data_IF_232291345510
#
_entry.id   IF_232291345510
#
_cell.length_a   1.000
_cell.length_b   1.000
_cell.length_c   1.000
_cell.angle_alpha   90.00
_cell.angle_beta   90.00
_cell.angle_gamma   90.00
#
_symmetry.space_group_name_H-M   'P 1'
#
loop_
_entity.id
_entity.type
_entity.pdbx_description
1 polymer ?
#
# COMPACT_ATOMS: atom_id res chain seq x y z
N UNK A 1 31.86 8.15 -16.84
CA UNK A 1 30.50 7.37 -16.58
C UNK A 1 29.10 8.35 -16.00
N UNK A 2 29.24 9.30 -15.08
CA UNK A 2 28.04 10.17 -14.40
C UNK A 2 27.17 10.35 -15.00
N UNK A 3 27.77 11.46 -16.31
CA UNK A 3 26.55 11.98 -17.24
C UNK A 3 26.12 10.84 -17.92
N UNK A 4 26.36 9.96 -18.46
CA UNK A 4 25.58 8.81 -19.41
C UNK A 4 24.37 8.51 -18.66
N UNK A 5 24.50 8.52 -17.59
CA UNK A 5 23.38 8.04 -16.65
C UNK A 5 21.88 8.90 -16.79
N UNK A 6 22.14 10.56 -16.42
CA UNK A 6 21.43 11.32 -16.49
C UNK A 6 20.80 11.66 -17.74
N UNK A 7 21.90 11.27 -19.19
CA UNK A 7 21.37 11.63 -20.46
C UNK A 7 20.17 10.51 -21.14
N UNK A 8 20.51 9.24 -20.65
CA UNK A 8 19.58 8.34 -20.59
C UNK A 8 18.32 8.42 -20.25
N UNK A 9 18.23 8.73 -18.56
CA UNK A 9 16.82 8.96 -17.62
C UNK A 9 16.17 10.04 -18.87
N UNK A 10 16.60 11.23 -18.96
CA UNK A 10 16.31 12.28 -19.93
C UNK A 10 15.95 11.75 -21.18
N UNK A 11 16.37 10.95 -22.05
CA UNK A 11 16.35 10.39 -23.19
C UNK A 11 14.60 9.64 -23.21
N UNK A 12 14.11 8.69 -21.88
CA UNK A 12 13.33 8.30 -21.32
C UNK A 12 11.64 8.36 -20.80
N UNK A 13 12.40 9.58 -20.52
CA UNK A 13 11.80 10.29 -19.26
C UNK A 13 10.83 11.35 -20.26
N UNK A 14 9.10 11.51 -19.82
CA UNK A 14 9.23 12.88 -20.35
C UNK A 14 9.25 13.60 -20.25
N UNK A 15 9.15 14.73 -21.30
CA UNK A 15 9.66 16.32 -21.00
C UNK A 15 9.24 17.19 -20.12
N UNK A 16 10.18 17.41 -19.00
CA UNK A 16 9.86 17.90 -17.70
C UNK A 16 10.56 19.13 -17.22
N UNK A 17 9.65 20.14 -16.79
CA UNK A 17 10.61 21.74 -16.38
C UNK A 17 11.98 21.36 -15.69
N UNK A 18 12.40 22.11 -15.82
CA UNK A 18 13.59 22.33 -14.22
C UNK A 18 12.93 23.39 -13.68
N UNK A 19 12.23 24.17 -13.69
CA UNK A 19 11.57 25.07 -12.87
C UNK A 19 10.12 24.67 -12.31
N UNK A 20 10.09 24.28 -10.73
CA UNK A 20 9.02 23.88 -10.38
C UNK A 20 8.31 24.53 -9.72
N UNK A 21 6.90 24.16 -10.28
CA UNK A 21 5.68 24.76 -10.06
C UNK A 21 4.83 24.30 -8.28
N UNK A 22 5.70 25.09 -8.00
CA UNK A 22 5.23 25.37 -6.21
C UNK A 22 3.52 25.72 -5.72
N UNK A 23 2.90 26.18 -6.81
CA UNK A 23 1.46 26.26 -6.74
C UNK A 23 0.48 24.87 -6.59
N UNK A 24 0.62 23.98 -7.50
CA UNK A 24 -0.13 23.21 -7.78
C UNK A 24 1.07 21.99 -7.21
N UNK A 25 1.72 21.64 -7.93
CA UNK A 25 3.25 20.84 -7.86
C UNK A 25 2.77 18.94 -8.22
N UNK A 26 1.59 19.07 -9.41
CA UNK A 26 1.35 18.25 -9.79
C UNK A 26 1.60 17.74 -10.80
N UNK A 27 2.46 18.65 -11.82
CA UNK A 27 3.10 18.17 -13.00
C UNK A 27 4.85 17.99 -12.22
N UNK A 28 4.86 16.76 -13.09
CA UNK A 28 6.42 16.61 -12.50
C UNK A 28 7.50 17.71 -12.59
N UNK A 29 8.21 18.06 -12.01
CA UNK A 29 9.41 18.83 -12.43
C UNK A 29 10.59 18.29 -11.88
N UNK A 30 12.23 18.02 -12.56
CA UNK A 30 13.41 18.08 -12.08
C UNK A 30 13.79 18.68 -10.97
N UNK A 31 12.88 18.57 -9.48
CA UNK A 31 13.47 19.24 -8.33
C UNK A 31 14.86 18.83 -8.10
N UNK A 32 14.97 17.82 -8.01
CA UNK A 32 16.15 16.93 -7.68
C UNK A 32 16.60 16.97 -9.24
N UNK A 33 18.25 16.63 -9.54
CA UNK A 33 18.98 16.67 -10.78
C UNK A 33 18.76 14.62 -10.95
N UNK A 34 18.48 14.91 -12.68
CA UNK A 34 17.76 13.43 -12.94
C UNK A 34 18.55 12.60 -12.91
N UNK A 35 20.48 12.87 -12.36
CA UNK A 35 21.17 11.46 -12.12
C UNK A 35 21.26 10.78 -10.72
N UNK A 36 20.76 12.26 -9.55
CA UNK A 36 20.34 11.80 -8.43
C UNK A 36 18.82 10.97 -8.22
N UNK A 37 18.36 11.29 -9.05
CA UNK A 37 16.85 10.95 -8.89
C UNK A 37 17.21 9.20 -9.22
N UNK A 38 18.13 8.98 -10.76
CA UNK A 38 18.54 7.53 -11.12
C UNK A 38 19.24 6.91 -10.47
N UNK A 39 20.17 7.56 -9.22
CA UNK A 39 21.07 6.92 -8.55
C UNK A 39 20.05 6.50 -7.16
N UNK A 40 18.88 7.20 -6.61
CA UNK A 40 17.86 7.26 -5.55
C UNK A 40 17.02 5.68 -5.78
N UNK A 41 16.84 6.13 -7.38
CA UNK A 41 15.89 5.21 -7.77
C UNK A 41 16.39 3.99 -7.28
N UNK A 42 17.74 3.48 -8.35
CA UNK A 42 18.33 2.49 -8.02
C UNK A 42 18.61 1.65 -6.89
N UNK A 43 18.98 2.84 -6.01
CA UNK A 43 19.76 2.32 -4.24
C UNK A 43 18.16 1.83 -3.78
N UNK A 44 17.42 2.31 -3.44
CA UNK A 44 16.12 2.25 -3.27
C UNK A 44 15.69 0.96 -3.73
N UNK A 45 15.31 0.67 -5.07
CA UNK A 45 14.54 -0.62 -5.22
C UNK A 45 15.82 -1.49 -4.74
N UNK A 46 17.20 -1.20 -5.08
CA UNK A 46 18.17 -3.00 -4.85
C UNK A 46 17.91 -3.27 -3.22
N UNK A 47 18.11 -1.94 -1.94
CA UNK A 47 17.87 -2.34 -0.81
C UNK A 47 15.98 -2.56 -0.62
N UNK A 48 15.32 -2.10 -1.28
CA UNK A 48 13.82 -2.83 -0.91
C UNK A 48 14.02 -4.33 -1.96
N UNK A 49 14.27 -4.57 -2.74
CA UNK A 49 14.47 -6.57 -3.44
C UNK A 49 15.09 -7.27 -2.40
N UNK A 50 16.22 -6.44 -2.08
CA UNK A 50 17.27 -7.48 -0.87
C UNK A 50 16.18 -7.29 0.14
N UNK A 51 16.58 -6.64 0.98
CA UNK A 51 15.15 -6.67 2.45
C UNK A 51 14.19 -7.60 2.22
N UNK A 52 13.00 -7.67 1.05
CA UNK A 52 11.85 -8.34 0.28
C UNK A 52 12.22 -9.41 0.55
N UNK A 53 13.27 -9.99 -0.03
CA UNK A 53 13.80 -11.69 -0.57
C UNK A 53 14.14 -12.07 0.86
N UNK A 54 15.04 -11.40 1.38
CA UNK A 54 15.55 -11.69 2.56
C UNK A 54 14.65 -12.10 3.66
N UNK A 55 13.85 -11.20 3.71
CA UNK A 55 13.04 -11.10 5.08
C UNK A 55 11.36 -12.18 4.81
N UNK A 56 11.39 -11.90 3.39
CA UNK A 56 10.18 -13.30 2.73
C UNK A 56 10.94 -14.86 2.91
N UNK A 57 12.37 -14.90 2.77
CA UNK A 57 12.66 -16.35 2.90
C UNK A 57 12.75 -16.85 4.42
N UNK A 58 13.26 -15.65 5.35
CA UNK A 58 13.13 -16.24 6.94
C UNK A 58 11.53 -16.16 7.20
N UNK A 59 10.81 -15.47 6.91
CA UNK A 59 9.22 -15.44 7.07
C UNK A 59 8.40 -17.21 6.87
N UNK A 60 9.41 -17.47 5.56
CA UNK A 60 8.70 -18.91 5.17
C UNK A 60 9.48 -19.71 5.55
N UNK A 61 10.57 -19.90 6.02
CA UNK A 61 11.29 -21.18 6.42
C UNK A 61 10.47 -21.95 6.98
N UNK A 62 10.49 -23.42 6.56
CA UNK A 62 10.47 -24.64 6.98
C UNK A 62 10.59 -24.44 8.78
N UNK A 63 9.35 -24.46 9.48
CA UNK A 63 9.52 -24.33 10.89
C UNK A 63 9.35 -22.94 11.39
N UNK A 64 9.22 -22.19 10.62
CA UNK A 64 8.96 -20.61 11.29
C UNK A 64 7.82 -20.53 11.92
N UNK A 65 7.62 -19.77 13.20
CA UNK A 65 6.35 -19.70 13.61
C UNK A 65 5.04 -18.84 12.50
N UNK A 66 5.73 -18.58 11.73
CA UNK A 66 4.78 -18.02 10.38
C UNK A 66 4.29 -19.33 9.52
N UNK A 67 5.16 -20.19 9.36
CA UNK A 67 4.95 -21.18 8.36
C UNK A 67 3.83 -22.51 9.20
N UNK A 68 4.28 -22.37 10.15
CA UNK A 68 3.16 -23.10 11.33
C UNK A 68 1.54 -22.08 11.90
N UNK A 69 1.76 -20.76 11.18
CA UNK A 69 0.21 -20.72 11.45
C UNK A 69 -0.21 -20.87 10.31
N UNK A 70 0.56 -20.52 9.30
CA UNK A 70 -0.16 -20.62 7.90
C UNK A 70 -0.36 -22.01 8.08
N UNK A 71 0.12 -23.23 8.40
CA UNK A 71 -0.37 -24.28 8.11
C UNK A 71 -1.89 -24.61 9.27
N UNK A 72 -1.34 -24.21 10.40
CA UNK A 72 -3.10 -23.94 11.44
C UNK A 72 -4.22 -23.36 10.67
N UNK A 73 -3.92 -22.83 9.75
CA UNK A 73 -5.01 -21.50 9.14
C UNK A 73 -6.16 -22.72 8.63
N UNK A 74 -7.45 -21.93 9.41
CA UNK A 74 -8.53 -21.68 10.05
C UNK A 74 -9.54 -21.18 8.81
N UNK A 75 -10.50 -21.60 7.21
CA UNK A 75 -11.06 -20.93 6.69
C UNK A 75 -12.15 -20.10 7.84
N UNK A 76 -13.09 -19.24 7.58
CA UNK A 76 -13.66 -18.36 8.64
C UNK A 76 -15.63 -18.91 7.60
N UNK A 77 -16.15 -19.47 8.16
CA UNK A 77 -16.90 -20.33 6.90
C UNK A 77 -17.86 -19.64 6.42
N UNK A 78 -18.80 -18.40 6.60
CA UNK A 78 -19.69 -17.73 6.13
C UNK A 78 -18.97 -16.36 6.23
N UNK A 79 -19.64 -15.46 5.03
CA UNK A 79 -19.21 -14.20 4.86
C UNK A 79 -20.11 -13.11 5.47
N UNK A 80 -19.57 -12.22 6.82
CA UNK A 80 -20.47 -11.82 7.35
C UNK A 80 -21.15 -10.83 6.49
N UNK A 81 -22.31 -10.30 6.91
CA UNK A 81 -23.37 -9.13 6.17
C UNK A 81 -22.28 -7.61 6.67
N UNK A 82 -21.43 -7.36 7.49
CA UNK A 82 -20.62 -6.21 7.60
C UNK A 82 -20.05 -5.93 6.74
N UNK A 83 -19.00 -7.35 6.04
CA UNK A 83 -17.99 -7.70 5.30
C UNK A 83 -18.73 -7.26 3.93
N UNK A 84 -19.93 -7.81 3.94
CA UNK A 84 -20.91 -7.75 2.24
C UNK A 84 -21.18 -5.95 2.36
N UNK A 85 -21.64 -5.31 3.50
CA UNK A 85 -21.58 -3.79 2.92
C UNK A 85 -20.73 -2.71 2.77
N UNK A 86 -19.16 -3.47 3.62
CA UNK A 86 -18.14 -2.62 3.54
C UNK A 86 -17.53 -2.79 2.08
N UNK A 87 -17.84 -4.01 1.62
CA UNK A 87 -17.30 -3.96 0.18
C UNK A 87 -18.22 -3.60 -0.59
N UNK A 88 -19.21 -3.27 -0.57
CA UNK A 88 -20.40 -2.51 -1.42
C UNK A 88 -20.36 -0.94 -1.42
N UNK A 89 -20.24 -0.76 -0.23
CA UNK A 89 -19.60 1.20 -0.09
C UNK A 89 -18.53 1.08 -0.40
N UNK A 90 -17.11 0.29 -0.95
CA UNK A 90 -15.68 0.26 -1.04
C UNK A 90 -15.57 0.44 -2.67
N UNK A 91 -16.25 -0.72 -3.06
CA UNK A 91 -17.05 -0.57 -4.60
C UNK A 91 -17.17 0.78 -5.05
N UNK A 92 -18.41 1.45 -4.38
CA UNK A 92 -19.44 2.37 -4.67
C UNK A 92 -18.24 3.46 -4.51
N UNK A 93 -17.81 3.55 -3.73
CA UNK A 93 -16.43 4.83 -3.57
C UNK A 93 -15.32 4.61 -4.50
N UNK A 94 -14.42 3.25 -4.92
CA UNK A 94 -14.05 3.12 -5.91
C UNK A 94 -14.29 3.59 -7.35
N UNK A 95 -15.67 3.36 -7.24
CA UNK A 95 -16.61 3.44 -8.92
C UNK A 95 -17.02 4.69 -8.86
N UNK A 96 -16.99 5.72 -8.28
CA UNK A 96 -17.15 7.14 -7.93
C UNK A 96 -15.64 8.05 -8.20
N UNK A 97 -14.67 7.48 -7.84
CA UNK A 97 -13.22 7.68 -8.22
C UNK A 97 -13.00 7.86 -9.55
N UNK A 98 -12.79 6.13 -9.76
CA UNK A 98 -12.98 6.25 -11.34
C UNK A 98 -13.54 7.13 -12.11
N UNK A 99 -14.88 7.18 -12.06
CA UNK A 99 -15.33 8.11 -12.91
C UNK A 99 -14.97 9.82 -13.01
N UNK A 100 -14.81 10.12 -11.68
CA UNK A 100 -14.61 11.70 -11.50
C UNK A 100 -12.74 11.59 -12.63
N UNK A 101 -11.86 10.72 -12.22
CA UNK A 101 -10.20 10.14 -12.66
C UNK A 101 -10.64 10.87 -14.27
N UNK A 102 -11.52 10.00 -14.53
CA UNK A 102 -12.12 9.44 -15.58
C UNK A 102 -12.31 10.79 -17.22
N UNK A 103 -13.41 11.56 -16.26
CA UNK A 103 -14.17 12.93 -16.65
C UNK A 103 -12.60 13.85 -16.74
N UNK A 104 -11.89 13.60 -15.55
CA UNK A 104 -10.82 14.86 -15.22
C UNK A 104 -9.47 14.67 -16.65
N UNK A 105 -9.20 13.29 -16.81
CA UNK A 105 -8.36 12.54 -17.85
C UNK A 105 -6.80 12.45 -16.80
N UNK A 106 -7.16 12.56 -15.40
CA UNK A 106 -6.52 11.89 -14.65
C UNK A 106 -6.01 10.54 -14.15
N UNK A 107 -6.55 9.71 -15.13
CA UNK A 107 -6.37 8.33 -14.91
C UNK A 107 -5.27 7.85 -13.88
N UNK A 108 -3.90 8.19 -14.43
CA UNK A 108 -2.81 7.89 -13.77
C UNK A 108 -2.69 8.18 -12.20
N UNK A 109 -3.40 8.99 -11.89
CA UNK A 109 -3.53 9.41 -10.22
C UNK A 109 -4.35 7.93 -9.57
N UNK A 110 -4.93 7.46 -10.35
CA UNK A 110 -5.44 5.91 -10.00
C UNK A 110 -4.66 4.79 -9.33
N UNK A 111 -3.35 4.99 -9.97
CA UNK A 111 -2.44 4.14 -9.31
C UNK A 111 -1.48 4.86 -8.02
N UNK A 112 -2.34 6.03 -7.58
CA UNK A 112 -2.16 6.69 -6.32
C UNK A 112 -2.71 5.11 -5.38
N UNK A 113 -1.53 5.21 -3.92
CA UNK A 113 -1.83 4.32 -2.77
C UNK A 113 -3.49 4.07 -2.49
N UNK A 114 -3.97 4.92 -2.27
CA UNK A 114 -5.39 5.11 -1.54
C UNK A 114 -6.74 4.73 -2.42
N UNK A 115 -6.39 4.58 -3.68
CA UNK A 115 -6.92 3.60 -4.66
C UNK A 115 -6.79 2.09 -4.95
N UNK A 116 -5.18 1.89 -4.99
CA UNK A 116 -5.05 0.78 -4.97
C UNK A 116 -5.05 -0.08 -3.62
N UNK A 117 -5.25 0.58 -2.64
CA UNK A 117 -5.51 -0.24 -1.96
C UNK A 117 -7.03 -0.38 -1.38
N UNK A 118 -8.06 0.73 -1.72
CA UNK A 118 -8.96 0.07 -1.87
C UNK A 118 -9.49 -0.76 -2.88
N UNK A 119 -8.81 -0.91 -3.96
CA UNK A 119 -8.56 -2.19 -4.80
C UNK A 119 -8.56 -3.56 -4.25
N UNK A 120 -7.22 -3.21 -3.30
CA UNK A 120 -6.68 -4.52 -2.66
C UNK A 120 -7.77 -5.09 -1.33
N UNK A 121 -8.11 -4.10 -0.49
CA UNK A 121 -8.97 -4.61 0.36
C UNK A 121 -10.71 -4.95 -0.76
N UNK A 122 -10.95 -4.45 -1.15
CA UNK A 122 -12.31 -5.03 -2.14
C UNK A 122 -11.93 -6.39 -2.54
N UNK A 123 -10.35 -6.90 -3.29
CA UNK A 123 -10.11 -7.82 -3.74
C UNK A 123 -10.29 -8.89 -2.25
N UNK A 124 -9.53 -8.53 -1.26
CA UNK A 124 -9.98 -9.66 -0.10
C UNK A 124 -11.52 -10.05 -0.01
N UNK A 125 -12.49 -8.67 0.45
CA UNK A 125 -13.93 -8.70 0.87
C UNK A 125 -13.94 -9.67 -0.23
N UNK A 126 -14.15 -9.29 -1.89
CA UNK A 126 -14.96 -9.96 -2.28
C UNK A 126 -14.38 -11.70 -2.85
N UNK A 127 -12.96 -11.95 -2.36
CA UNK A 127 -12.08 -13.25 -2.86
C UNK A 127 -12.71 -14.42 -1.88
N UNK A 128 -12.56 -15.67 -2.18
CA UNK A 128 -13.15 -16.64 -1.49
C UNK A 128 -12.60 -16.89 -0.19
N UNK A 129 -13.15 -17.42 0.53
CA UNK A 129 -13.11 -17.75 2.00
C UNK A 129 -11.96 -18.78 2.17
N UNK A 130 -12.06 -19.74 1.63
CA UNK A 130 -11.33 -20.70 1.52
C UNK A 130 -10.05 -20.89 1.13
N UNK A 131 -9.73 -19.70 0.60
CA UNK A 131 -8.49 -19.31 0.46
C UNK A 131 -7.40 -18.65 1.10
N UNK A 132 -6.23 -19.12 1.64
CA UNK A 132 -5.38 -18.28 2.05
C UNK A 132 -4.78 -16.92 1.93
N UNK A 133 -4.29 -16.75 0.44
CA UNK A 133 -4.54 -15.46 -0.25
C UNK A 133 -5.07 -14.14 0.48
N UNK A 134 -6.24 -14.11 0.21
CA UNK A 134 -7.28 -12.88 0.95
C UNK A 134 -7.11 -12.52 2.44
N UNK A 135 -6.38 -13.43 3.26
CA UNK A 135 -5.61 -13.03 4.25
C UNK A 135 -4.20 -12.56 4.19
N UNK A 136 -3.36 -13.32 3.52
CA UNK A 136 -1.91 -12.61 3.37
C UNK A 136 -2.16 -10.93 3.00
N UNK A 137 -3.41 -11.10 1.86
CA UNK A 137 -3.25 -9.53 1.56
C UNK A 137 -3.92 -8.27 2.41
N UNK A 138 -4.94 -9.23 3.27
CA UNK A 138 -5.76 -8.69 4.11
C UNK A 138 -4.35 -8.08 5.38
N UNK A 139 -3.26 -8.92 5.56
CA UNK A 139 -2.11 -8.92 6.55
C UNK A 139 -1.02 -8.44 5.88
N UNK A 140 -1.31 -8.24 4.69
CA UNK A 140 -0.07 -6.89 4.09
C UNK A 140 -0.78 -5.14 4.07
N UNK A 141 -2.12 -5.80 4.00
CA UNK A 141 -2.84 -4.12 3.85
C UNK A 141 -2.86 -3.89 5.03
N UNK A 142 -2.50 -4.13 6.46
CA UNK A 142 -2.61 -3.76 7.70
C UNK A 142 -1.27 -3.25 8.36
N UNK A 143 -0.41 -3.49 7.52
CA UNK A 143 1.11 -3.33 7.44
C UNK A 143 1.30 -1.71 6.88
N UNK A 144 0.91 -1.63 5.44
CA UNK A 144 0.83 -0.42 4.62
C UNK A 144 -0.30 0.63 5.01
N UNK A 145 -1.59 0.08 5.62
CA UNK A 145 -2.21 1.36 6.17
C UNK A 145 -2.03 2.66 6.85
N UNK A 146 -0.16 2.64 7.50
CA UNK A 146 -0.27 4.16 8.20
C UNK A 146 0.16 5.21 7.15
N UNK A 147 0.24 5.36 5.80
CA UNK A 147 0.24 6.47 4.90
C UNK A 147 -1.22 6.65 4.67
N UNK A 148 -2.25 5.84 4.62
CA UNK A 148 -3.48 6.41 4.76
C UNK A 148 -3.99 7.38 6.10
N UNK A 149 -3.47 6.54 7.22
CA UNK A 149 -3.31 7.26 8.38
C UNK A 149 -2.72 8.78 8.31
N UNK A 150 -1.40 9.46 7.65
CA UNK A 150 -1.21 10.70 7.48
C UNK A 150 -1.78 11.28 6.44
N UNK A 151 -2.32 10.49 5.11
CA UNK A 151 -3.25 11.51 4.01
C UNK A 151 -4.22 11.77 4.80
N UNK A 152 -5.14 11.05 5.79
CA UNK A 152 -6.31 11.40 6.18
C UNK A 152 -5.82 12.70 7.17
N UNK A 153 -4.51 12.51 7.62
CA UNK A 153 -4.24 14.22 8.50
C UNK A 153 -3.69 15.10 8.14
N UNK A 154 -3.46 15.02 6.60
CA UNK A 154 -3.05 16.08 6.26
C UNK A 154 -3.15 15.78 4.74
N UNK A 155 -4.74 16.29 4.28
CA UNK A 155 -4.41 15.67 3.15
C UNK A 155 -4.42 16.55 1.83
N UNK A 156 -4.04 16.13 1.00
CA UNK A 156 -4.07 16.82 -0.29
C UNK A 156 -5.32 17.39 -1.35
N UNK A 157 -5.93 18.41 -1.11
CA UNK A 157 -7.29 18.45 -1.98
C UNK A 157 -6.73 19.60 -2.83
N UNK A 158 -5.47 20.01 -3.35
CA UNK A 158 -5.24 20.70 -4.36
C UNK A 158 -6.55 20.69 -5.66
N UNK A 159 -7.00 19.59 -5.83
CA UNK A 159 -7.62 18.96 -7.26
C UNK A 159 -9.15 18.83 -7.28
N UNK A 160 -9.87 19.09 -5.78
CA UNK A 160 -10.84 18.50 -5.54
C UNK A 160 -11.84 19.35 -5.77
N UNK A 161 -11.99 19.53 -7.03
CA UNK A 161 -13.33 21.61 -7.66
C UNK A 161 -14.71 20.22 -7.72
N UNK A 162 -14.82 18.50 -7.83
CA UNK A 162 -16.17 18.34 -8.08
C UNK A 162 -17.08 17.85 -6.88
N UNK A 163 -18.12 18.06 -6.60
CA UNK A 163 -19.03 18.12 -6.17
C UNK A 163 -19.55 17.21 -5.20
N UNK A 164 -19.14 16.16 -4.31
CA UNK A 164 -18.89 15.33 -3.04
C UNK A 164 -17.17 14.44 -3.51
N UNK A 165 -16.11 15.04 -3.67
CA UNK A 165 -15.19 14.57 -4.39
C UNK A 165 -14.32 14.84 -3.01
N UNK A 166 -14.36 15.28 -2.39
CA UNK A 166 -13.70 15.78 -0.79
C UNK A 166 -14.24 14.35 0.27
N UNK A 167 -15.60 14.64 0.66
CA UNK A 167 -16.05 13.58 0.93
C UNK A 167 -16.24 12.24 0.53
N UNK A 168 -15.63 11.85 -1.04
CA UNK A 168 -15.69 10.76 -1.35
C UNK A 168 -14.15 10.43 -0.65
N UNK A 169 -13.04 11.32 -0.95
CA UNK A 169 -11.90 11.13 -0.44
C UNK A 169 -11.84 10.49 0.91
N UNK A 170 -12.71 11.49 1.82
CA UNK A 170 -12.68 10.66 3.39
C UNK A 170 -13.23 9.83 3.33
N UNK A 171 -14.29 8.88 2.82
CA UNK A 171 -14.46 7.70 2.58
C UNK A 171 -13.81 6.60 2.17
N UNK A 172 -13.04 7.25 0.84
CA UNK A 172 -12.06 6.06 0.04
C UNK A 172 -10.71 6.22 0.43
N UNK A 173 -10.38 6.88 1.37
CA UNK A 173 -8.58 7.37 1.91
C UNK A 173 -8.69 6.24 3.08
N UNK A 174 -7.95 5.01 2.29
CA UNK A 174 -7.26 3.98 2.98
C UNK A 174 -5.90 3.06 2.70
N UNK A 175 -4.75 3.95 2.15
CA UNK A 175 -4.05 3.50 2.38
C UNK A 175 -2.65 4.17 1.55
N UNK A 176 -1.51 3.87 2.19
CA UNK A 176 -0.48 4.31 0.85
C UNK A 176 0.56 2.85 1.23
N UNK A 177 1.07 3.01 -0.01
CA UNK A 177 2.44 1.56 -0.41
C UNK A 177 1.64 0.39 -0.61
N UNK A 178 1.46 0.05 -2.02
CA UNK A 178 2.85 -1.20 -2.78
C UNK A 178 2.36 -0.83 -4.53
N UNK A 179 3.49 -0.02 -4.92
CA UNK A 179 3.67 -0.34 -6.48
C UNK A 179 5.08 0.81 -6.50
N UNK A 180 5.93 0.99 -5.62
CA UNK A 180 6.79 1.97 -6.08
C UNK A 180 7.90 1.61 -7.22
N UNK A 181 7.92 0.68 -7.71
CA UNK A 181 8.27 0.96 -9.13
C UNK A 181 7.98 1.18 -9.96
N UNK A 182 6.72 0.42 -10.05
CA UNK A 182 5.77 0.70 -11.37
C UNK A 182 5.06 2.01 -11.38
N UNK A 183 4.76 2.50 -10.01
CA UNK A 183 4.19 4.04 -9.93
C UNK A 183 5.13 5.39 -10.33
N UNK A 184 6.63 4.88 -10.03
CA UNK A 184 7.96 5.68 -10.08
C UNK A 184 8.33 5.67 -11.63
N UNK A 185 8.32 4.33 -12.28
CA UNK A 185 8.38 4.40 -14.15
C UNK A 185 6.97 4.87 -14.62
N UNK A 186 5.51 5.32 -14.17
CA UNK A 186 4.72 5.51 -15.08
C UNK A 186 4.88 6.86 -14.63
N UNK A 187 5.33 7.37 -13.42
CA UNK A 187 5.52 8.68 -13.13
C UNK A 187 6.56 9.77 -14.52
N UNK A 188 7.25 8.93 -14.53
CA UNK A 188 9.06 9.17 -15.10
C UNK A 188 8.32 9.20 -16.83
N UNK A 189 7.73 8.43 -16.88
CA UNK A 189 6.89 8.06 -18.27
C UNK A 189 6.47 8.89 -18.84
N UNK A 190 4.76 9.44 -18.25
CA UNK A 190 4.46 10.65 -18.33
C UNK A 190 4.47 11.52 -17.77
N UNK A 191 5.54 12.23 -16.76
CA UNK A 191 5.95 13.44 -16.38
C UNK A 191 5.11 13.91 -15.12
N UNK A 192 4.29 12.78 -14.33
CA UNK A 192 3.35 13.40 -13.59
C UNK A 192 3.84 13.12 -12.11
N UNK A 193 4.05 14.13 -11.04
CA UNK A 193 4.20 14.17 -10.04
C UNK A 193 3.26 13.15 -8.96
N UNK A 194 3.35 11.72 -9.28
CA UNK A 194 2.44 10.59 -8.76
C UNK A 194 3.64 10.34 -7.39
N UNK A 195 2.93 10.53 -6.07
CA UNK A 195 3.38 10.47 -5.04
C UNK A 195 4.38 11.20 -4.28
N UNK A 196 4.65 12.24 -4.82
CA UNK A 196 5.20 13.48 -4.35
C UNK A 196 7.13 12.37 -4.85
N UNK A 197 6.86 11.57 -5.74
CA UNK A 197 8.53 11.12 -6.04
C UNK A 197 9.62 11.81 -7.12
N UNK A 198 8.79 12.88 -7.73
CA UNK A 198 9.76 14.15 -8.31
C UNK A 198 9.54 15.35 -7.66
N UNK A 199 8.64 15.82 -6.74
CA UNK A 199 8.56 17.25 -6.71
C UNK A 199 7.96 16.98 -4.80
N UNK A 200 8.49 17.46 -3.91
CA UNK A 200 7.94 17.25 -2.44
C UNK A 200 6.51 18.46 -2.34
N UNK A 201 5.69 17.54 -1.63
CA UNK A 201 4.32 18.55 -1.65
C UNK A 201 4.52 20.08 -0.71
N UNK A 202 4.32 20.82 -1.26
CA UNK A 202 3.74 22.14 -0.61
C UNK A 202 3.86 21.75 1.19
N UNK A 203 4.01 22.08 2.45
CA UNK A 203 4.06 21.93 3.52
C UNK A 203 5.16 21.42 4.05
N UNK A 204 5.29 20.67 5.02
CA UNK A 204 6.69 19.91 6.39
C UNK A 204 7.82 19.66 5.38
N UNK A 205 7.33 19.06 4.16
CA UNK A 205 8.19 17.86 3.54
C UNK A 205 9.11 18.81 2.39
N UNK A 206 8.54 19.69 2.33
CA UNK A 206 9.36 21.38 1.50
C UNK A 206 10.45 21.69 2.60
N UNK A 207 10.27 21.72 3.76
CA UNK A 207 11.46 21.84 4.70
C UNK A 207 12.99 21.20 4.50
N UNK A 208 12.26 19.92 4.04
CA UNK A 208 14.14 19.41 4.40
C UNK A 208 14.71 19.37 2.96
N UNK A 209 13.92 20.18 2.02
CA UNK A 209 14.25 20.59 0.55
C UNK A 209 14.90 19.33 -0.62
N UNK A 210 16.37 19.21 -0.49
CA UNK A 210 16.70 18.45 -1.22
C UNK A 210 16.28 16.77 -0.66
N UNK A 211 16.53 16.68 0.49
CA UNK A 211 16.32 15.75 1.27
C UNK A 211 15.13 15.23 1.55
N UNK A 212 14.15 15.96 1.41
CA UNK A 212 12.59 15.44 1.77
C UNK A 212 12.30 13.64 1.44
N UNK A 213 13.01 13.51 0.16
CA UNK A 213 12.25 11.57 0.12
C UNK A 213 13.06 10.69 1.26
N UNK A 214 14.42 11.13 1.58
CA UNK A 214 14.71 10.52 2.42
C UNK A 214 14.41 10.53 3.93
N UNK A 215 14.27 11.84 3.95
CA UNK A 215 13.42 12.07 5.44
C UNK A 215 11.60 11.30 5.13
N UNK A 216 11.38 11.31 4.16
CA UNK A 216 9.78 10.67 3.69
C UNK A 216 9.89 9.38 4.12
N UNK A 217 11.27 9.01 3.64
CA UNK A 217 11.20 7.34 3.97
C UNK A 217 11.58 7.13 5.00
N UNK A 218 12.60 7.90 6.27
CA UNK A 218 12.57 7.66 7.42
C UNK A 218 11.10 7.79 8.37
N UNK A 219 10.81 9.05 7.88
CA UNK A 219 9.42 8.88 8.63
C UNK A 219 8.00 7.61 8.12
N UNK A 220 8.31 7.22 7.47
CA UNK A 220 7.21 5.76 6.74
C UNK A 220 8.37 4.65 7.59
N UNK A 221 9.27 4.57 7.83
CA UNK A 221 10.08 3.45 8.82
C UNK A 221 9.61 3.32 10.03
N UNK A 222 9.78 4.86 10.64
CA UNK A 222 9.48 5.14 11.85
C UNK A 222 7.71 4.71 12.28
N UNK A 223 6.93 4.88 11.47
CA UNK A 223 5.41 4.84 11.32
C UNK A 223 4.88 3.15 11.54
N UNK A 224 6.07 2.38 10.70
CA UNK A 224 5.60 1.30 10.53
C UNK A 224 6.26 0.46 11.72
N UNK A 225 7.11 1.42 12.84
CA UNK A 225 7.50 0.62 13.77
C UNK A 225 6.63 1.04 14.90
N UNK A 226 6.17 2.12 14.75
CA UNK A 226 5.09 2.47 15.95
C UNK A 226 4.20 1.47 15.69
N UNK A 227 3.68 0.80 14.80
CA UNK A 227 2.53 -0.06 14.71
C UNK A 227 2.96 -1.68 15.44
N UNK A 228 4.20 -1.89 15.42
CA UNK A 228 4.38 -3.03 15.81
C UNK A 228 4.57 -2.54 17.79
N UNK A 229 4.78 -1.63 18.20
CA UNK A 229 4.74 -1.31 19.81
C UNK A 229 3.15 -1.45 19.67
N UNK A 230 2.59 -0.37 18.94
CA UNK A 230 1.10 -0.17 19.89
C UNK A 230 0.17 -1.43 19.53
N UNK A 231 0.72 -2.37 18.51
CA UNK A 231 -0.08 -3.97 18.45
C UNK A 231 0.67 -4.74 19.74
N UNK A 232 1.42 -4.60 19.69
CA UNK A 232 2.35 -5.57 21.22
C UNK A 232 1.56 -4.61 22.38
N UNK A 233 1.14 -3.53 22.69
CA UNK A 233 0.67 -3.32 23.91
C UNK A 233 -1.18 -3.70 23.73
N UNK A 234 -1.50 -3.60 22.84
CA UNK A 234 -2.88 -4.02 22.71
C UNK A 234 -3.27 -5.05 22.53
N UNK A 235 -2.46 -5.86 22.25
CA UNK A 235 -2.17 -7.79 22.76
C UNK A 235 -1.75 -7.95 24.25
N UNK A 236 -1.24 -6.86 24.90
CA UNK A 236 -0.88 -6.92 26.38
C UNK A 236 -1.98 -6.55 27.43
N UNK A 237 -2.69 -5.69 26.55
CA UNK A 237 -4.40 -5.20 27.22
C UNK A 237 -5.36 -5.53 27.20
N UNK A 238 -5.52 -6.05 26.08
CA UNK A 238 -6.85 -6.87 25.64
C UNK A 238 -6.77 -8.68 25.89
N UNK A 239 -7.67 -8.53 26.49
CA UNK A 239 -7.75 -10.16 27.33
C UNK A 239 -8.35 -11.39 25.97
N UNK A 240 -7.23 -11.98 25.94
CA UNK A 240 -6.77 -13.11 24.74
C UNK A 240 -8.19 -14.14 25.55
N UNK A 241 -9.59 -14.19 24.33
CA UNK A 241 -10.38 -15.37 24.39
C UNK A 241 -9.78 -16.69 24.43
N UNK A 242 -9.51 -17.51 25.17
CA UNK A 242 -9.34 -18.92 25.69
C UNK A 242 -10.30 -19.61 24.59
N UNK A 243 -9.93 -20.43 23.31
CA UNK A 243 -10.50 -20.82 23.10
C UNK A 243 -10.43 -22.39 23.38
N UNK A 244 -11.78 -22.50 24.27
CA UNK A 244 -11.88 -24.28 25.00
C UNK A 244 -12.14 -24.80 24.45
N UNK A 245 -11.02 -26.02 24.88
CA UNK A 245 -10.39 -27.16 24.21
C UNK A 245 -11.95 -28.10 23.44
N UNK A 246 -13.07 -27.90 24.18
CA UNK A 246 -14.35 -28.64 23.73
C UNK A 246 -14.88 -27.95 22.04
N UNK A 247 -14.73 -26.62 21.89
CA UNK A 247 -14.59 -26.24 20.76
C UNK A 247 -14.26 -26.66 19.15
N UNK A 248 -12.83 -27.15 20.31
CA UNK A 248 -12.21 -27.56 18.75
C UNK A 248 -12.64 -28.88 18.59
N UNK A 249 -12.57 -29.78 19.94
CA UNK A 249 -13.46 -31.16 19.03
C UNK A 249 -14.82 -31.01 18.44
N UNK A 250 -15.54 -30.29 18.75
CA UNK A 250 -16.92 -30.26 18.50
C UNK A 250 -16.90 -29.41 16.85
N UNK A 251 -15.80 -28.90 16.87
CA UNK A 251 -15.49 -28.45 14.73
C UNK A 251 -14.92 -29.71 14.26
N UNK A 252 -13.85 -30.38 14.50
CA UNK A 252 -13.28 -31.39 14.14
C UNK A 252 -14.70 -32.88 14.06
N UNK A 253 -15.34 -32.66 14.90
CA UNK A 253 -16.59 -33.85 15.09
C UNK A 253 -17.57 -33.43 13.82
N UNK A 254 -17.85 -31.90 13.54
CA UNK A 254 -18.89 -31.48 12.77
C UNK A 254 -18.45 -30.76 10.94
N UNK A 255 -17.05 -31.68 10.95
CA UNK A 255 -16.33 -31.32 9.70
C UNK A 255 -16.89 -32.77 8.90
N UNK A 256 -17.59 -32.65 7.79
CA UNK A 256 -17.96 -34.01 7.31
C UNK A 256 -16.91 -34.40 6.98
N UNK A 257 -16.79 -36.01 7.12
CA UNK A 257 -15.64 -36.96 6.76
C UNK A 257 -14.88 -37.00 5.55
N UNK A 258 -13.97 -36.06 4.60
CA UNK A 258 -13.47 -36.24 3.76
C UNK A 258 -11.71 -36.77 4.45
N UNK A 259 -11.53 -37.58 4.09
CA UNK A 259 -10.25 -38.27 4.16
C UNK A 259 -9.09 -37.69 3.34
N UNK A 260 -8.24 -36.04 3.91
CA UNK A 260 -7.78 -35.26 3.01
C UNK A 260 -6.13 -36.52 3.07
N UNK A 261 -5.78 -37.23 2.15
CA UNK A 261 -4.62 -37.98 2.45
C UNK A 261 -3.24 -36.50 2.91
N UNK A 262 -3.08 -36.55 3.90
CA UNK A 262 -1.46 -35.95 4.15
C UNK A 262 -0.70 -36.11 2.60
N UNK A 263 -0.42 -35.19 1.89
CA UNK A 263 0.58 -35.49 0.89
C UNK A 263 1.51 -34.18 1.52
N UNK A 264 3.08 -34.76 2.38
CA UNK A 264 4.00 -34.00 2.64
C UNK A 264 4.31 -33.19 1.01
N UNK A 265 5.05 -32.31 1.15
CA UNK A 265 5.95 -31.56 0.29
C UNK A 265 6.50 -30.73 1.00
#
# INVERSE_FOLDING_TARGET
>A
MSSRLGDWLLAVAAEMPFETDWETSLNGSWYLSPRRHTIEFLIYNVIFLYSAHYFYRRALSPGSPISQRFAAYVPPSKKSKIEITVLILLAASLLTTVCQKYVRGGMLYLLQPCHMSALMLITVLAGPKDRKWPHILLNIYFHIMWGTMLALLSPDLRDYSLVFEVENFYIGTVDETFKSASTSSMALLKGQNLNYLLVPPPGPLQAFGKWYRPAMYVFCSLLTMTRYILIEVVIQVLPRRQVSPAQLEHQDASSPSGQVKRKTL
#
